data_IF_668839727140
#
_entry.id   IF_668839727140
#
_cell.length_a   1.000
_cell.length_b   1.000
_cell.length_c   1.000
_cell.angle_alpha   90.00
_cell.angle_beta   90.00
_cell.angle_gamma   90.00
#
_symmetry.space_group_name_H-M   'P 1'
#
loop_
_entity.id
_entity.type
_entity.pdbx_description
1 polymer ?
#
# COMPACT_ATOMS: atom_id res chain seq x y z
N UNK A 1 37.47 33.98 1.58
CA UNK A 1 36.79 32.91 1.91
C UNK A 1 35.27 33.24 2.42
N UNK A 2 34.96 33.94 2.91
CA UNK A 2 33.28 34.04 3.68
C UNK A 2 32.34 34.73 2.62
N UNK A 3 33.01 35.44 1.75
CA UNK A 3 32.10 35.76 0.65
C UNK A 3 31.61 34.25 -0.22
N UNK A 4 32.63 33.41 -0.70
CA UNK A 4 32.14 32.10 -1.32
C UNK A 4 31.33 31.35 -0.41
N UNK A 5 31.55 30.71 0.58
CA UNK A 5 30.73 30.21 1.48
C UNK A 5 29.49 31.12 1.41
N UNK A 6 29.43 32.36 1.68
CA UNK A 6 28.01 32.91 1.34
C UNK A 6 27.29 32.65 0.20
N UNK A 7 27.87 32.76 -0.94
CA UNK A 7 27.04 32.63 -2.39
C UNK A 7 26.78 31.33 -2.46
N UNK A 8 27.66 30.39 -1.72
CA UNK A 8 27.57 28.86 -1.85
C UNK A 8 26.21 28.48 -1.39
N UNK A 9 26.54 28.86 0.05
CA UNK A 9 24.80 28.85 1.12
C UNK A 9 23.41 29.02 0.21
N UNK A 10 23.99 30.88 -0.42
CA UNK A 10 22.51 30.77 -1.17
C UNK A 10 21.82 30.02 -2.50
N UNK A 11 23.03 29.29 -3.22
CA UNK A 11 23.23 28.75 -4.25
C UNK A 11 22.49 27.33 -4.08
N UNK A 12 22.80 26.67 -2.84
CA UNK A 12 21.97 25.62 -1.73
C UNK A 12 20.85 25.53 -1.68
N UNK A 13 20.46 26.54 -0.69
CA UNK A 13 19.14 27.46 -0.63
C UNK A 13 17.73 27.09 -1.34
N UNK A 14 18.72 28.12 -2.98
CA UNK A 14 18.11 28.33 -3.77
C UNK A 14 17.64 26.91 -4.56
N UNK A 15 18.35 26.00 -4.52
CA UNK A 15 18.38 24.35 -5.27
C UNK A 15 17.25 23.84 -4.36
N UNK A 16 17.50 23.81 -2.86
CA UNK A 16 16.58 22.89 -2.51
C UNK A 16 14.91 23.83 -2.32
N UNK A 17 15.08 25.29 -2.17
CA UNK A 17 13.71 25.63 -2.77
C UNK A 17 13.18 25.39 -3.97
N UNK A 18 13.51 25.35 -4.89
CA UNK A 18 13.34 24.81 -6.15
C UNK A 18 13.24 23.65 -5.82
N UNK A 19 13.77 22.32 -5.54
CA UNK A 19 13.26 21.21 -5.42
C UNK A 19 11.83 20.93 -4.56
N UNK A 20 12.00 22.06 -3.38
CA UNK A 20 10.13 21.40 -2.33
C UNK A 20 9.42 22.47 -3.65
N UNK A 21 9.41 23.35 -4.62
CA UNK A 21 8.14 23.82 -5.03
C UNK A 21 7.72 23.10 -6.29
N UNK A 22 8.91 21.86 -7.34
CA UNK A 22 8.93 20.93 -7.87
C UNK A 22 7.90 20.28 -7.33
N UNK A 23 8.38 19.36 -6.03
CA UNK A 23 7.71 18.72 -5.26
C UNK A 23 6.12 19.02 -4.99
N UNK A 24 5.91 20.12 -4.55
CA UNK A 24 4.67 20.69 -4.11
C UNK A 24 4.00 20.97 -5.52
N UNK A 25 4.52 21.45 -6.62
CA UNK A 25 3.96 21.78 -8.13
C UNK A 25 3.27 19.98 -8.48
N UNK A 26 3.61 18.59 -8.56
CA UNK A 26 3.70 17.66 -8.74
C UNK A 26 3.09 17.07 -7.76
N UNK A 27 2.45 17.27 -6.28
CA UNK A 27 1.61 17.13 -5.79
C UNK A 27 0.05 17.23 -5.81
N UNK A 28 0.23 18.92 -5.95
CA UNK A 28 -1.04 19.67 -6.57
C UNK A 28 -1.34 19.12 -8.17
N UNK A 29 -0.52 18.76 -9.22
CA UNK A 29 -0.46 18.70 -10.32
C UNK A 29 -1.43 16.85 -10.84
N UNK A 30 -0.47 16.14 -10.04
CA UNK A 30 -0.60 14.71 -10.27
C UNK A 30 -0.72 13.78 -9.04
N UNK A 31 -0.86 14.07 -7.85
CA UNK A 31 -1.63 13.27 -6.97
C UNK A 31 -2.89 13.86 -6.31
N UNK A 32 -3.11 14.94 -6.02
CA UNK A 32 -4.12 15.43 -5.86
C UNK A 32 -5.43 15.37 -6.52
N UNK A 33 -5.42 15.55 -7.81
CA UNK A 33 -6.29 15.23 -8.21
C UNK A 33 -7.15 13.58 -8.37
N UNK A 34 -6.67 12.84 -7.64
CA UNK A 34 -7.19 11.38 -7.56
C UNK A 34 -7.75 11.35 -6.13
N UNK A 35 -7.49 12.21 -5.29
CA UNK A 35 -7.34 11.97 -3.89
C UNK A 35 -8.69 11.86 -3.28
N UNK A 36 -9.86 12.30 -4.33
CA UNK A 36 -11.27 12.80 -4.30
C UNK A 36 -11.47 10.87 -4.82
N UNK A 37 -11.13 10.37 -5.60
CA UNK A 37 -11.49 9.01 -6.18
C UNK A 37 -11.11 7.48 -5.19
N UNK A 38 -9.86 8.29 -4.33
CA UNK A 38 -9.32 7.11 -3.45
C UNK A 38 -10.18 7.43 -2.29
N UNK A 39 -10.66 8.39 -1.66
CA UNK A 39 -11.80 8.31 -0.37
C UNK A 39 -13.15 7.88 -0.98
N UNK A 40 -13.31 8.09 -2.28
CA UNK A 40 -14.57 7.36 -2.64
C UNK A 40 -14.14 6.34 -3.12
N UNK A 41 -13.12 5.37 -3.25
CA UNK A 41 -12.80 3.73 -3.35
C UNK A 41 -12.97 3.21 -1.79
N UNK A 42 -12.60 3.75 -0.81
CA UNK A 42 -12.52 3.29 0.63
C UNK A 42 -14.02 3.49 1.15
N UNK A 43 -15.03 4.95 0.73
CA UNK A 43 -16.12 4.46 1.04
C UNK A 43 -17.25 3.85 0.29
N UNK A 44 -16.80 2.84 -0.49
CA UNK A 44 -17.58 1.96 -1.60
C UNK A 44 -16.64 0.90 -0.87
N UNK A 45 -15.81 0.76 -0.48
CA UNK A 45 -15.28 -0.47 0.16
C UNK A 45 -16.03 -1.08 1.03
N UNK A 46 -15.71 -2.43 1.07
CA UNK A 46 -16.25 -3.58 2.13
C UNK A 46 -16.10 -2.66 3.88
N UNK A 47 -16.51 -2.14 4.81
CA UNK A 47 -15.59 -2.12 6.09
C UNK A 47 -14.69 -2.38 6.72
N UNK A 48 -14.87 -3.71 6.39
CA UNK A 48 -13.78 -4.59 6.95
C UNK A 48 -12.40 -4.58 5.97
N UNK A 49 -12.28 -4.46 4.81
CA UNK A 49 -11.69 -4.32 3.89
C UNK A 49 -11.09 -2.39 3.79
N UNK A 50 -12.11 -1.74 4.18
CA UNK A 50 -12.16 0.01 4.52
C UNK A 50 -10.99 0.23 6.09
N UNK A 51 -11.40 -0.43 6.81
CA UNK A 51 -11.17 -0.31 8.26
C UNK A 51 -10.37 -1.72 9.16
N UNK A 52 -9.39 -2.29 8.53
CA UNK A 52 -9.09 -3.71 8.37
C UNK A 52 -9.03 -4.16 10.09
N UNK A 53 -9.37 -4.79 10.60
CA UNK A 53 -9.43 -5.95 12.13
C UNK A 53 -8.00 -6.20 12.41
N UNK A 54 -7.22 -5.48 13.65
CA UNK A 54 -6.08 -5.21 14.63
C UNK A 54 -5.39 -7.14 13.61
N UNK A 55 -5.95 -7.79 13.74
CA UNK A 55 -5.35 -9.03 13.82
C UNK A 55 -4.73 -8.89 12.33
N UNK A 56 -5.57 -8.44 11.14
CA UNK A 56 -5.22 -8.70 9.92
C UNK A 56 -4.02 -7.02 9.65
N UNK A 57 -4.19 -5.92 9.89
CA UNK A 57 -3.47 -5.20 10.02
C UNK A 57 -2.04 -5.47 10.15
N UNK A 58 -1.77 -6.26 11.64
CA UNK A 58 -0.33 -7.38 12.21
C UNK A 58 0.02 -8.09 11.48
N UNK A 59 -1.04 -8.81 10.47
CA UNK A 59 -0.75 -9.83 9.31
C UNK A 59 0.11 -9.05 8.32
N UNK A 60 -0.45 -7.70 7.75
CA UNK A 60 -0.15 -7.10 6.67
C UNK A 60 1.22 -6.44 6.95
N UNK A 61 1.72 -5.93 8.30
CA UNK A 61 2.84 -5.25 8.23
C UNK A 61 3.90 -6.90 8.40
N UNK A 62 3.39 -8.22 8.72
CA UNK A 62 4.42 -9.16 8.60
C UNK A 62 4.35 -9.66 7.00
N UNK A 63 3.14 -9.22 6.20
CA UNK A 63 3.50 -9.93 5.19
C UNK A 63 3.85 -8.41 3.82
N UNK A 64 4.46 -7.49 4.43
CA UNK A 64 5.02 -6.51 3.56
C UNK A 64 5.49 -5.66 4.59
N UNK A 65 6.89 -4.73 3.99
CA UNK A 65 7.61 -4.00 5.19
C UNK A 65 6.85 -2.88 5.04
N UNK A 66 6.31 -2.09 4.42
CA UNK A 66 5.34 -1.24 4.50
C UNK A 66 3.65 -0.83 3.96
N UNK A 67 2.80 -0.94 5.12
CA UNK A 67 1.79 -1.14 3.99
C UNK A 67 1.17 0.26 3.29
N UNK A 68 1.66 1.25 3.74
CA UNK A 68 1.64 2.51 3.13
C UNK A 68 2.64 2.48 1.78
N UNK A 69 3.48 2.16 1.58
CA UNK A 69 4.52 2.02 0.81
C UNK A 69 3.80 1.30 -0.37
N UNK A 70 3.35 0.00 -0.21
CA UNK A 70 2.35 -1.28 -1.07
C UNK A 70 1.36 -0.42 -1.45
N UNK A 71 0.84 0.46 -0.85
CA UNK A 71 -0.89 0.70 -0.78
C UNK A 71 -0.53 2.26 -2.41
N UNK A 72 0.64 3.05 -1.98
CA UNK A 72 0.40 3.80 -3.23
C UNK A 72 0.99 3.59 -4.22
N UNK A 73 1.79 2.05 -3.99
CA UNK A 73 2.33 1.18 -5.33
C UNK A 73 1.18 0.69 -6.14
N UNK A 74 0.39 -0.16 -5.31
CA UNK A 74 -1.26 -0.25 -5.80
C UNK A 74 -1.79 0.68 -6.51
N UNK A 75 -1.92 2.21 -6.10
CA UNK A 75 -2.58 2.92 -6.08
C UNK A 75 -2.17 3.62 -7.68
N UNK A 76 -1.00 3.41 -7.27
CA UNK A 76 0.02 4.48 -8.70
C UNK A 76 -0.21 3.12 -10.05
N UNK A 77 -0.20 2.29 -10.01
CA UNK A 77 -0.28 1.22 -10.87
C UNK A 77 -1.57 1.22 -11.53
N UNK A 78 -2.33 1.23 -10.74
CA UNK A 78 -3.70 1.53 -10.71
C UNK A 78 -4.19 2.92 -12.23
N UNK A 79 -3.43 3.91 -11.61
CA UNK A 79 -3.62 5.28 -12.34
C UNK A 79 -2.47 5.50 -13.37
N UNK A 80 -1.34 4.84 -13.25
CA UNK A 80 -0.77 5.11 -14.75
C UNK A 80 -0.14 3.82 -15.19
N UNK A 81 -1.03 2.86 -15.95
CA UNK A 81 -0.65 1.67 -16.22
C UNK A 81 0.05 1.65 -17.66
N UNK A 82 -0.12 2.53 -18.32
CA UNK A 82 0.42 3.41 -19.68
C UNK A 82 1.85 3.49 -19.75
N UNK A 83 2.73 3.93 -18.28
CA UNK A 83 4.06 4.39 -18.49
C UNK A 83 5.51 3.40 -18.95
N UNK A 84 6.11 4.12 -19.60
CA UNK A 84 7.63 3.63 -19.72
C UNK A 84 7.86 2.66 -18.10
N UNK A 85 9.08 1.87 -18.65
CA UNK A 85 9.44 1.42 -17.03
C UNK A 85 10.27 2.27 -16.52
N UNK A 86 10.93 3.22 -16.57
CA UNK A 86 11.85 4.46 -16.13
C UNK A 86 10.81 5.28 -15.25
N UNK A 87 9.73 5.78 -16.06
CA UNK A 87 8.76 6.68 -15.61
C UNK A 87 8.07 6.12 -14.82
N UNK A 88 7.79 4.78 -14.75
CA UNK A 88 6.80 3.92 -13.78
C UNK A 88 7.46 4.18 -12.25
N UNK A 89 9.08 4.18 -12.35
CA UNK A 89 9.37 3.66 -11.00
C UNK A 89 9.73 5.29 -10.23
N UNK A 90 9.90 6.15 -10.88
CA UNK A 90 10.05 7.78 -10.43
C UNK A 90 8.83 7.51 -9.78
N UNK A 91 8.03 7.76 -10.72
CA UNK A 91 6.43 8.22 -10.38
C UNK A 91 5.95 7.05 -8.96
N UNK A 92 6.06 5.90 -8.83
CA UNK A 92 5.96 4.93 -7.75
C UNK A 92 6.65 6.12 -6.20
N UNK A 93 8.25 6.14 -6.93
CA UNK A 93 8.51 7.16 -5.72
C UNK A 93 7.91 8.03 -5.15
N UNK A 94 7.48 8.42 -5.91
CA UNK A 94 6.79 10.38 -5.51
C UNK A 94 5.49 9.78 -4.85
N UNK A 95 5.08 9.10 -5.51
CA UNK A 95 3.89 8.75 -4.69
C UNK A 95 3.41 7.70 -3.85
N UNK A 96 5.01 7.10 -3.39
CA UNK A 96 5.16 6.13 -2.00
C UNK A 96 5.84 7.62 -0.76
N UNK A 97 5.70 8.45 -1.60
CA UNK A 97 6.44 9.59 -0.66
C UNK A 97 5.12 10.75 -0.23
N UNK A 98 4.34 10.89 -1.31
CA UNK A 98 3.28 11.81 -1.09
C UNK A 98 1.97 11.33 -0.93
N UNK A 99 1.77 10.42 -1.36
CA UNK A 99 0.25 9.52 -0.69
C UNK A 99 -0.01 9.73 1.01
N UNK A 100 1.09 9.43 1.65
CA UNK A 100 0.72 8.62 2.94
C UNK A 100 0.65 10.55 3.43
N UNK A 101 0.83 11.58 3.24
CA UNK A 101 0.65 13.22 3.72
C UNK A 101 -0.57 13.51 3.34
N UNK A 102 -1.66 12.55 2.84
CA UNK A 102 -2.96 13.05 2.04
C UNK A 102 -3.65 11.90 3.06
N UNK A 103 -3.64 10.57 3.57
CA UNK A 103 -3.96 9.55 4.06
C UNK A 103 -3.71 8.99 5.30
N UNK A 104 -4.42 9.39 6.19
CA UNK A 104 -3.51 8.45 8.05
C UNK A 104 -3.17 6.59 7.52
N UNK A 105 -2.57 6.18 8.22
CA UNK A 105 -2.20 5.07 8.46
C UNK A 105 -3.45 4.16 7.94
N UNK A 106 -4.60 3.77 9.03
CA UNK A 106 -5.46 3.18 9.12
C UNK A 106 -6.19 3.41 7.07
N UNK A 107 -6.31 4.22 7.07
CA UNK A 107 -6.68 4.76 5.22
C UNK A 107 -6.04 3.98 4.58
N UNK A 108 -4.36 3.85 4.77
CA UNK A 108 -2.80 3.59 3.74
C UNK A 108 -3.71 1.68 4.07
N UNK A 109 -4.08 1.15 5.36
CA UNK A 109 -4.14 -0.37 5.32
C UNK A 109 -5.12 -0.05 4.25
N UNK A 110 -6.53 0.58 4.30
CA UNK A 110 -7.44 0.52 3.77
C UNK A 110 -7.56 0.56 1.98
N UNK A 111 -6.36 1.01 1.69
CA UNK A 111 -6.10 0.79 0.34
C UNK A 111 -5.57 -0.29 0.38
N UNK A 112 -4.93 -0.95 0.85
CA UNK A 112 -3.95 -2.27 0.61
C UNK A 112 -4.80 -3.11 0.83
N UNK A 113 -5.78 -3.28 1.72
CA UNK A 113 -6.95 -4.22 1.67
C UNK A 113 -7.68 -4.37 0.64
N UNK A 114 -8.41 -3.27 -0.19
CA UNK A 114 -9.64 -3.21 -0.99
C UNK A 114 -8.83 -3.47 -2.30
N UNK A 115 -7.38 -2.61 -2.86
CA UNK A 115 -6.93 -2.87 -3.78
C UNK A 115 -5.73 -4.04 -4.53
N UNK A 116 -5.72 -4.98 -2.89
CA UNK A 116 -5.05 -6.33 -3.40
C UNK A 116 -5.99 -7.05 -3.90
N UNK A 117 -4.97 -8.09 -5.16
CA UNK A 117 -5.56 -9.00 -5.86
C UNK A 117 -5.53 -9.95 -4.93
N UNK A 118 -6.56 -10.97 -5.68
CA UNK A 118 -6.53 -12.21 -4.62
C UNK A 118 -6.94 -13.28 -5.00
N UNK A 119 -6.60 -12.90 -6.60
CA UNK A 119 -6.42 -14.30 -7.75
C UNK A 119 -7.72 -14.45 -8.32
N UNK A 120 -8.97 -13.61 -8.25
CA UNK A 120 -10.18 -13.54 -8.91
C UNK A 120 -10.58 -12.16 -9.08
N UNK A 121 -11.04 -11.33 -7.87
CA UNK A 121 -10.59 -10.01 -7.88
C UNK A 121 -9.92 -8.84 -7.26
N UNK A 122 -10.47 -7.97 -6.16
CA UNK A 122 -9.59 -7.58 -5.29
C UNK A 122 -10.25 -7.51 -4.17
N UNK A 123 -9.73 -7.19 -3.17
CA UNK A 123 -9.97 -7.33 -1.39
C UNK A 123 -10.17 -8.07 -0.59
N UNK A 124 -9.67 -8.01 0.37
CA UNK A 124 -9.53 -9.19 1.32
C UNK A 124 -10.74 -9.74 1.79
N UNK A 125 -11.51 -8.92 2.29
CA UNK A 125 -12.73 -9.45 2.35
C UNK A 125 -13.52 -10.13 1.33
N UNK A 126 -13.69 -9.91 0.29
CA UNK A 126 -14.22 -10.65 -0.67
C UNK A 126 -13.14 -11.90 -1.21
N UNK A 127 -11.72 -12.42 -0.59
CA UNK A 127 -11.43 -13.26 -0.85
C UNK A 127 -11.64 -14.18 0.76
N UNK A 128 -12.13 -14.13 1.61
CA UNK A 128 -12.07 -14.18 3.12
C UNK A 128 -13.84 -15.07 2.94
N UNK A 129 -14.52 -14.32 2.82
CA UNK A 129 -16.22 -14.32 2.14
C UNK A 129 -16.48 -15.72 1.60
N UNK A 130 -15.52 -15.37 0.28
CA UNK A 130 -15.23 -16.63 -0.75
C UNK A 130 -14.83 -17.91 -0.33
N UNK A 131 -14.05 -17.97 0.37
CA UNK A 131 -12.79 -19.06 1.06
C UNK A 131 -13.47 -19.73 2.09
N UNK A 132 -13.87 -18.93 3.05
CA UNK A 132 -14.12 -19.47 4.48
C UNK A 132 -15.77 -19.18 4.99
N UNK A 133 -16.31 -18.33 3.99
CA UNK A 133 -18.05 -17.94 4.08
C UNK A 133 -18.13 -16.62 5.63
N UNK A 134 -16.75 -16.40 5.75
CA UNK A 134 -16.88 -15.86 6.99
C UNK A 134 -16.25 -14.19 7.06
N UNK A 135 -16.84 -13.10 7.43
CA UNK A 135 -15.71 -11.67 7.47
C UNK A 135 -14.26 -11.66 8.07
N UNK A 136 -13.89 -10.96 7.49
CA UNK A 136 -12.23 -10.87 8.72
C UNK A 136 -11.98 -10.59 9.70
N UNK A 137 -13.19 -9.87 10.32
CA UNK A 137 -13.42 -10.12 11.94
C UNK A 137 -13.90 -11.21 12.47
N UNK A 138 -13.93 -12.56 12.14
CA UNK A 138 -14.14 -13.54 12.35
C UNK A 138 -13.74 -15.07 11.97
N UNK A 139 -12.60 -14.55 11.27
CA UNK A 139 -11.23 -15.59 10.54
C UNK A 139 -10.56 -15.92 11.95
N UNK A 140 -9.88 -17.07 12.00
CA UNK A 140 -9.18 -18.03 12.87
C UNK A 140 -7.90 -17.57 12.42
N UNK A 141 -7.58 -17.73 13.25
CA UNK A 141 -5.81 -16.83 13.24
C UNK A 141 -5.29 -17.23 11.45
N UNK A 142 -5.08 -19.06 11.48
CA UNK A 142 -4.69 -19.41 10.36
C UNK A 142 -5.70 -19.17 9.08
N UNK A 143 -7.05 -18.52 9.20
CA UNK A 143 -7.73 -18.26 7.62
C UNK A 143 -7.10 -16.60 7.71
N UNK A 144 -6.90 -16.27 8.56
CA UNK A 144 -6.31 -14.41 8.85
C UNK A 144 -5.08 -14.77 8.24
N UNK A 145 -4.03 -15.43 8.27
CA UNK A 145 -2.81 -15.29 8.05
C UNK A 145 -2.93 -15.82 6.38
N UNK A 146 -4.03 -17.22 6.26
CA UNK A 146 -4.02 -17.27 4.31
C UNK A 146 -4.57 -16.45 3.43
N UNK A 147 -5.42 -15.99 4.12
CA UNK A 147 -6.41 -14.21 3.30
C UNK A 147 -5.27 -13.01 3.49
N UNK A 148 -4.26 -12.75 4.47
CA UNK A 148 -3.28 -11.82 3.76
C UNK A 148 -1.89 -12.56 3.05
N UNK A 149 -2.11 -13.72 3.18
CA UNK A 149 -0.56 -14.43 2.68
C UNK A 149 -1.47 -14.45 1.04
N UNK A 150 -2.41 -14.77 0.46
CA UNK A 150 -2.93 -14.98 -0.96
C UNK A 150 -2.16 -13.63 -1.87
N UNK A 151 -2.29 -12.18 -1.47
CA UNK A 151 -2.26 -11.22 -2.11
C UNK A 151 -0.47 -11.18 -2.40
N UNK A 152 0.47 -12.15 -1.47
CA UNK A 152 1.74 -11.71 -1.94
C UNK A 152 1.99 -12.67 -3.72
N UNK A 153 1.29 -13.69 -3.97
CA UNK A 153 1.22 -14.15 -5.40
C UNK A 153 0.43 -15.42 -5.49
N UNK A 154 -0.93 -14.29 -5.92
CA UNK A 154 -2.73 -15.13 -5.51
C UNK A 154 -2.84 -16.48 -6.88
N UNK A 155 -2.41 -16.04 -8.12
CA UNK A 155 -2.20 -17.14 -9.15
C UNK A 155 -1.36 -18.28 -8.78
N UNK A 156 -0.09 -18.08 -7.97
CA UNK A 156 0.52 -19.47 -7.71
C UNK A 156 0.02 -20.21 -6.48
N UNK A 157 -0.16 -19.19 -5.40
CA UNK A 157 -1.06 -19.75 -4.42
C UNK A 157 -2.38 -20.49 -4.35
N UNK A 158 -3.32 -20.02 -5.27
CA UNK A 158 -4.36 -20.59 -5.37
C UNK A 158 -4.36 -21.81 -6.67
N UNK A 159 -3.48 -21.84 -7.27
CA UNK A 159 -2.68 -23.51 -7.85
C UNK A 159 -2.33 -24.34 -6.79
N UNK A 160 -1.47 -23.60 -5.43
CA UNK A 160 -0.58 -24.51 -4.92
C UNK A 160 -0.93 -23.82 -3.78
N UNK A 161 -1.96 -24.99 -3.12
CA UNK A 161 -2.89 -24.76 -1.72
C UNK A 161 -1.46 -25.17 -0.78
N UNK A 162 -0.61 -26.01 -0.52
CA UNK A 162 0.17 -26.52 0.56
C UNK A 162 1.68 -25.24 0.48
N UNK A 163 1.57 -24.75 -0.71
CA UNK A 163 2.31 -23.54 -0.74
C UNK A 163 1.60 -22.58 0.01
N UNK A 164 0.57 -22.13 -0.38
CA UNK A 164 -0.47 -20.69 0.46
C UNK A 164 -0.25 -21.34 2.20
N UNK A 165 -0.86 -22.68 2.62
CA UNK A 165 -0.72 -22.84 4.01
C UNK A 165 0.68 -22.86 4.49
N UNK A 166 1.88 -22.93 3.85
CA UNK A 166 3.71 -22.59 4.25
C UNK A 166 3.52 -21.48 4.11
N UNK A 167 2.89 -20.66 3.25
CA UNK A 167 3.29 -18.97 3.49
C UNK A 167 2.51 -18.34 5.11
N UNK A 168 1.30 -19.16 4.97
CA UNK A 168 0.43 -18.40 6.21
C UNK A 168 0.81 -18.32 7.33
N UNK A 169 1.55 -19.66 7.37
CA UNK A 169 1.80 -20.18 9.08
C UNK A 169 2.96 -19.47 8.87
N UNK A 170 4.33 -19.52 8.73
CA UNK A 170 5.04 -18.32 8.29
C UNK A 170 4.73 -17.05 8.63
N UNK A 171 3.91 -16.44 7.81
CA UNK A 171 3.16 -14.85 8.08
C UNK A 171 2.89 -15.12 9.64
N UNK A 172 1.98 -16.57 10.03
CA UNK A 172 1.33 -15.70 11.55
C UNK A 172 2.51 -16.02 12.35
N UNK A 173 3.54 -16.76 12.53
CA UNK A 173 4.63 -16.99 12.90
C UNK A 173 5.01 -15.25 13.21
N UNK A 174 5.55 -14.53 12.22
CA UNK A 174 6.34 -13.20 12.08
C UNK A 174 5.07 -12.23 12.31
N UNK A 175 3.99 -12.57 12.27
CA UNK A 175 3.17 -11.45 13.21
C UNK A 175 2.90 -11.33 14.61
N UNK A 176 3.72 -12.27 15.10
CA UNK A 176 3.62 -12.40 16.45
C UNK A 176 4.40 -11.80 17.56
N UNK A 177 5.75 -11.35 16.50
CA UNK A 177 7.31 -10.66 17.11
C UNK A 177 7.11 -9.62 17.07
N UNK A 178 7.36 -9.21 18.17
CA UNK A 178 7.36 -7.40 18.60
C UNK A 178 8.25 -6.70 17.14
N UNK A 179 7.96 -6.24 16.49
CA UNK A 179 9.22 -5.31 15.71
C UNK A 179 9.63 -4.03 16.47
#
# INVERSE_FOLDING_TARGET
MFKIAHYLGKGIALLLLAMLLALIAYDVLAVRPHLARIRDLLAQANPEDASPPEAIRRLIDANVDSPSSQAARLMTSRVSSDLTQGESQIREALWRMLLPMHFDKSQMYGIYCSLSYNGVDHGLSNFANREFGKPLGQLSAMQAATTVAVTHAPTLYLRDRNRLAQRARTLLVRSQKPR
#
